data_IF_544701618661
#
_entry.id   IF_544701618661
#
_cell.length_a   1.000
_cell.length_b   1.000
_cell.length_c   1.000
_cell.angle_alpha   90.00
_cell.angle_beta   90.00
_cell.angle_gamma   90.00
#
_symmetry.space_group_name_H-M   'P 1'
#
loop_
_entity.id
_entity.type
_entity.pdbx_description
1 polymer ?
#
# COMPACT_ATOMS: atom_id res chain seq x y z
N UNK A 1 -6.69 -21.61 21.08
CA UNK A 1 -5.00 -21.90 19.95
C UNK A 1 -5.00 -20.69 19.08
N UNK A 2 -6.15 -20.53 18.57
CA UNK A 2 -5.42 -19.17 17.75
C UNK A 2 -5.52 -17.69 18.13
N UNK A 3 -6.45 -18.21 19.29
CA UNK A 3 -6.52 -16.25 19.91
C UNK A 3 -4.86 -16.18 20.49
N UNK A 4 -4.74 -17.11 21.47
CA UNK A 4 -3.50 -17.12 21.95
C UNK A 4 -2.44 -16.69 20.94
N UNK A 5 -2.28 -17.43 20.17
CA UNK A 5 -1.47 -17.23 19.38
C UNK A 5 -1.48 -15.92 18.61
N UNK A 6 -2.80 -15.23 18.44
CA UNK A 6 -2.81 -13.53 17.87
C UNK A 6 -2.60 -12.86 18.93
N UNK A 7 -2.94 -13.26 19.98
CA UNK A 7 -1.97 -12.07 20.91
C UNK A 7 -0.56 -12.24 21.14
N UNK A 8 -0.65 -13.28 20.98
CA UNK A 8 1.25 -13.79 21.39
C UNK A 8 1.92 -12.55 19.91
N UNK A 9 0.97 -12.51 18.28
CA UNK A 9 1.52 -11.80 17.58
C UNK A 9 1.42 -10.89 17.86
N UNK A 10 0.30 -10.05 18.20
CA UNK A 10 0.13 -8.87 18.57
C UNK A 10 1.36 -8.25 19.66
N UNK A 11 1.39 -8.75 20.94
CA UNK A 11 2.39 -8.60 21.70
C UNK A 11 3.94 -8.30 20.89
N UNK A 12 4.37 -9.45 20.27
CA UNK A 12 5.88 -9.61 19.63
C UNK A 12 5.64 -8.11 18.49
N UNK A 13 4.85 -8.10 17.64
CA UNK A 13 4.71 -6.66 17.25
C UNK A 13 4.70 -5.50 17.88
N UNK A 14 4.09 -4.74 18.77
CA UNK A 14 4.03 -3.96 19.60
C UNK A 14 5.38 -3.67 20.17
N UNK A 15 5.95 -4.94 20.77
CA UNK A 15 7.09 -4.89 21.52
C UNK A 15 8.28 -4.29 19.96
N UNK A 16 8.07 -4.80 19.48
CA UNK A 16 9.62 -4.65 18.27
C UNK A 16 9.27 -3.16 17.32
N UNK A 17 7.65 -2.74 17.17
CA UNK A 17 7.36 -0.95 16.89
C UNK A 17 7.85 -0.29 17.76
N UNK A 18 7.40 -0.54 18.68
CA UNK A 18 8.29 0.45 20.06
C UNK A 18 9.59 0.85 20.05
N UNK A 19 10.83 -0.72 19.96
CA UNK A 19 11.85 -0.48 19.98
C UNK A 19 12.05 0.03 18.55
N UNK A 20 12.06 -0.02 17.32
CA UNK A 20 11.98 0.42 15.97
C UNK A 20 12.13 2.43 16.13
N UNK A 21 10.88 2.67 16.85
CA UNK A 21 10.51 4.19 17.20
C UNK A 21 10.95 4.93 17.99
N UNK A 22 11.84 4.06 19.48
CA UNK A 22 12.42 4.62 20.57
C UNK A 22 13.94 4.83 20.33
N UNK A 23 14.63 4.01 18.83
CA UNK A 23 16.02 4.16 18.47
C UNK A 23 15.66 5.40 17.53
N UNK A 24 15.18 6.14 17.31
CA UNK A 24 14.98 7.51 16.38
C UNK A 24 14.69 7.17 14.74
N UNK A 25 14.07 6.03 14.94
CA UNK A 25 13.85 5.41 13.29
C UNK A 25 12.20 6.20 13.26
N UNK A 26 11.78 6.72 12.29
CA UNK A 26 10.21 7.51 11.48
C UNK A 26 9.94 6.07 10.53
N UNK A 27 8.45 5.90 10.41
CA UNK A 27 7.80 5.27 9.41
C UNK A 27 7.30 6.23 8.36
N UNK A 28 7.90 6.26 7.38
CA UNK A 28 7.18 7.49 6.03
C UNK A 28 5.71 6.85 5.81
N UNK A 29 4.62 8.15 6.43
CA UNK A 29 3.38 7.76 6.33
C UNK A 29 3.37 8.64 4.36
N UNK A 30 2.11 7.89 3.92
CA UNK A 30 1.42 8.38 3.00
C UNK A 30 0.21 8.18 2.86
N UNK A 31 -0.56 9.73 2.17
CA UNK A 31 -1.79 9.47 2.16
C UNK A 31 -2.51 9.31 0.90
N UNK A 32 -3.37 8.39 1.03
CA UNK A 32 -4.21 7.99 -0.38
C UNK A 32 -5.61 8.61 -0.43
N UNK A 33 -5.62 9.19 -1.45
CA UNK A 33 -7.11 10.11 -2.20
C UNK A 33 -7.67 8.92 -2.89
N UNK A 34 -8.84 9.28 -2.84
CA UNK A 34 -9.71 8.58 -3.77
C UNK A 34 -9.09 8.28 -5.31
N UNK A 35 -9.07 6.92 -5.63
CA UNK A 35 -8.31 6.46 -6.65
C UNK A 35 -9.16 5.38 -6.73
N UNK A 36 -8.91 4.62 -8.44
CA UNK A 36 -9.13 2.95 -8.90
C UNK A 36 -8.16 2.10 -9.15
N UNK A 37 -8.75 1.03 -9.22
CA UNK A 37 -7.70 0.39 -9.63
C UNK A 37 -8.42 0.00 -10.94
N UNK A 38 -8.07 -0.79 -12.02
CA UNK A 38 -8.94 -0.26 -14.03
C UNK A 38 -8.31 -2.00 -13.96
N UNK A 39 -8.99 -2.45 -14.62
CA UNK A 39 -8.15 -3.65 -15.85
C UNK A 39 -8.77 -2.65 -17.25
N UNK A 40 -7.61 -3.38 -17.94
CA UNK A 40 -7.37 -3.20 -19.51
C UNK A 40 -9.27 -3.06 -20.11
N UNK A 41 -10.26 -3.99 -19.97
CA UNK A 41 -11.51 -4.23 -20.47
C UNK A 41 -12.20 -2.74 -20.32
N UNK A 42 -11.92 -2.52 -18.82
CA UNK A 42 -12.63 -0.79 -18.52
C UNK A 42 -11.80 0.21 -18.88
N UNK A 43 -10.72 0.35 -18.55
CA UNK A 43 -10.15 1.31 -19.08
C UNK A 43 -10.46 1.76 -20.64
N UNK A 44 -10.45 0.63 -21.47
CA UNK A 44 -10.67 0.74 -22.83
C UNK A 44 -12.25 1.11 -23.00
N UNK A 45 -13.19 0.85 -22.17
CA UNK A 45 -14.44 1.22 -22.38
C UNK A 45 -14.44 2.67 -21.83
N UNK A 46 -14.13 3.08 -21.06
CA UNK A 46 -13.94 4.63 -20.63
C UNK A 46 -13.08 5.61 -21.40
N UNK A 47 -11.95 5.00 -22.08
CA UNK A 47 -10.87 6.17 -22.56
C UNK A 47 -10.77 6.05 -23.87
N UNK A 48 -11.37 4.46 -24.42
CA UNK A 48 -11.20 4.37 -25.89
C UNK A 48 -10.42 2.57 -26.37
N UNK A 49 -10.67 2.32 -27.61
CA UNK A 49 -10.12 1.23 -27.90
C UNK A 49 -8.59 1.04 -27.78
N UNK A 50 -7.93 -0.05 -27.37
CA UNK A 50 -6.10 -0.06 -26.75
C UNK A 50 -5.64 1.35 -26.26
N UNK A 51 -6.35 2.25 -25.44
CA UNK A 51 -6.02 2.58 -24.64
C UNK A 51 -4.87 2.26 -23.40
N UNK A 52 -3.96 3.03 -22.77
CA UNK A 52 -3.03 2.77 -22.24
C UNK A 52 -2.91 4.17 -20.99
N UNK A 53 -2.49 3.59 -19.70
CA UNK A 53 -2.18 3.91 -18.58
C UNK A 53 -0.87 4.92 -19.03
N UNK A 54 -0.64 6.10 -18.58
CA UNK A 54 0.46 7.07 -18.63
C UNK A 54 1.22 7.19 -17.54
N UNK A 55 2.27 6.72 -17.22
CA UNK A 55 3.04 6.63 -15.26
C UNK A 55 2.95 8.55 -15.34
N UNK A 56 2.26 9.03 -14.04
CA UNK A 56 2.15 10.18 -14.21
C UNK A 56 3.21 10.19 -12.86
N UNK A 57 3.50 9.43 -11.98
CA UNK A 57 4.36 9.49 -10.87
C UNK A 57 4.62 7.99 -10.25
N UNK A 58 5.64 7.41 -9.41
CA UNK A 58 5.88 6.28 -8.70
C UNK A 58 5.53 6.29 -7.51
N UNK A 59 4.36 5.31 -6.93
CA UNK A 59 4.32 4.85 -5.53
C UNK A 59 5.73 4.61 -4.98
N UNK A 60 5.26 4.66 -3.50
CA UNK A 60 6.20 3.85 -2.59
C UNK A 60 5.98 2.32 -2.65
N UNK A 61 4.96 1.82 -3.18
CA UNK A 61 5.71 0.47 -3.52
C UNK A 61 6.25 0.15 -4.58
N UNK A 62 7.01 -0.97 -4.95
CA UNK A 62 7.94 -1.40 -6.31
C UNK A 62 6.92 -1.30 -7.28
N UNK A 63 7.17 -0.94 -8.17
CA UNK A 63 6.08 -1.14 -9.65
C UNK A 63 4.67 -0.37 -9.31
N UNK A 64 4.59 0.19 -8.87
CA UNK A 64 3.13 0.75 -8.66
C UNK A 64 3.23 2.40 -9.14
N UNK A 65 2.48 2.47 -9.63
CA UNK A 65 2.21 3.89 -10.10
C UNK A 65 1.03 4.80 -9.88
N UNK A 66 0.86 6.44 -9.92
CA UNK A 66 -0.25 6.79 -10.18
C UNK A 66 0.02 7.20 -11.80
N UNK A 67 -1.45 7.50 -12.55
CA UNK A 67 -1.87 7.39 -13.94
C UNK A 67 -2.78 8.50 -14.15
#
# INVERSE_FOLDING_TARGET
MNEELALRVERLVREAVNEFLNNGHVIPISVSARHMHITQEHLEQLFGPGSQLTKMKDLLQPGEFAA
#
